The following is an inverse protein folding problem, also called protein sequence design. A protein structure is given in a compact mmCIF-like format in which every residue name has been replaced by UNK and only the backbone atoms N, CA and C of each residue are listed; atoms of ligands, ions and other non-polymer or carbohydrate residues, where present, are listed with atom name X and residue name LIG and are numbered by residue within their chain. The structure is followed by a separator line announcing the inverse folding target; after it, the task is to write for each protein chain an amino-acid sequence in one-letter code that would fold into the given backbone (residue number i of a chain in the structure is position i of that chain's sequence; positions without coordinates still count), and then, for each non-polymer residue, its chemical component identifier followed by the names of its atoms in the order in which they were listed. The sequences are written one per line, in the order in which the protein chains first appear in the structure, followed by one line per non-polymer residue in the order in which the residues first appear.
data_IF_127151955052
#
_entry.id   IF_127151955052
#
_cell.length_a   1.000
_cell.length_b   1.000
_cell.length_c   1.000
_cell.angle_alpha   90.00
_cell.angle_beta   90.00
_cell.angle_gamma   90.00
#
_symmetry.space_group_name_H-M   'P 1'
#
loop_
_entity.id
_entity.type
_entity.pdbx_description
1 polymer ?
#
# COMPACT_ATOMS: atom_id res chain seq x y z
N UNK A 1 -30.62 46.12 -99.53
CA UNK A 1 -30.45 47.84 -98.73
C UNK A 1 -31.41 47.11 -97.31
N UNK A 2 -30.98 47.66 -96.04
CA UNK A 2 -31.02 47.77 -94.94
C UNK A 2 -30.16 46.34 -94.07
N UNK A 3 -28.92 47.00 -93.24
CA UNK A 3 -28.44 46.42 -92.23
C UNK A 3 -29.53 45.96 -91.03
N UNK A 4 -28.94 45.01 -90.51
CA UNK A 4 -30.20 44.73 -89.14
C UNK A 4 -28.15 44.18 -88.51
N UNK A 5 -28.22 45.05 -87.07
CA UNK A 5 -26.91 44.46 -86.08
C UNK A 5 -27.11 44.22 -84.98
N UNK A 6 -25.96 43.03 -85.07
CA UNK A 6 -25.98 41.94 -83.86
C UNK A 6 -25.43 42.05 -83.17
N UNK A 7 -26.69 41.82 -81.59
CA UNK A 7 -26.27 42.71 -80.01
C UNK A 7 -25.09 41.49 -79.45
N UNK A 8 -24.00 41.23 -79.62
CA UNK A 8 -23.52 39.94 -78.39
C UNK A 8 -23.73 40.48 -77.41
N UNK A 9 -24.31 39.30 -76.69
CA UNK A 9 -24.84 39.19 -75.12
C UNK A 9 -23.60 38.88 -74.76
N UNK A 10 -22.82 39.13 -73.68
CA UNK A 10 -21.41 38.57 -72.68
C UNK A 10 -22.10 37.66 -71.61
N UNK A 11 -21.96 36.75 -71.46
CA UNK A 11 -22.05 35.59 -70.23
C UNK A 11 -21.25 36.24 -69.54
N UNK A 12 -21.76 36.67 -68.48
CA UNK A 12 -20.66 36.41 -66.83
C UNK A 12 -20.96 35.18 -66.57
N UNK A 13 -19.44 35.02 -65.97
CA UNK A 13 -19.16 33.61 -65.73
C UNK A 13 -18.89 34.18 -64.62
N UNK A 14 -20.19 33.55 -63.17
CA UNK A 14 -20.07 33.51 -61.57
C UNK A 14 -19.04 32.55 -61.30
N UNK A 15 -18.18 32.76 -61.02
CA UNK A 15 -17.10 31.93 -59.93
C UNK A 15 -17.48 31.58 -59.13
N UNK A 16 -17.94 30.99 -58.97
CA UNK A 16 -18.47 30.14 -57.08
C UNK A 16 -17.36 29.31 -56.94
N UNK A 17 -16.56 30.73 -55.67
CA UNK A 17 -15.32 30.15 -54.60
C UNK A 17 -16.67 29.20 -53.45
N UNK A 18 -15.93 28.07 -53.90
CA UNK A 18 -15.93 26.68 -52.82
C UNK A 18 -14.99 27.12 -51.67
N UNK A 19 -15.42 27.87 -50.73
CA UNK A 19 -14.87 27.51 -49.29
C UNK A 19 -14.52 26.68 -48.28
N UNK A 20 -13.68 25.86 -48.62
CA UNK A 20 -13.76 24.41 -47.58
C UNK A 20 -13.03 24.79 -46.71
N UNK A 21 -14.19 25.00 -45.42
CA UNK A 21 -14.21 24.79 -43.86
C UNK A 21 -13.34 23.60 -43.61
N UNK A 22 -11.70 23.72 -43.50
CA UNK A 22 -10.89 22.76 -42.90
C UNK A 22 -11.60 22.74 -41.30
N UNK A 23 -12.95 22.25 -40.77
CA UNK A 23 -12.85 22.10 -39.49
C UNK A 23 -11.69 21.16 -38.53
N UNK A 24 -10.55 21.24 -38.42
CA UNK A 24 -9.73 20.37 -37.24
C UNK A 24 -10.16 19.96 -36.30
N UNK A 25 -10.92 18.95 -36.26
CA UNK A 25 -11.68 18.46 -34.86
C UNK A 25 -10.06 17.63 -34.19
N UNK A 26 -10.18 18.49 -33.51
CA UNK A 26 -8.77 18.55 -32.65
C UNK A 26 -9.71 17.51 -31.45
N UNK A 27 -8.86 16.44 -31.72
CA UNK A 27 -9.90 15.38 -30.74
C UNK A 27 -8.58 15.65 -29.27
N UNK A 28 -8.90 16.73 -28.33
CA UNK A 28 -8.64 17.09 -26.68
C UNK A 28 -7.97 15.15 -26.81
N UNK A 29 -6.85 14.37 -26.38
CA UNK A 29 -6.86 13.44 -25.71
C UNK A 29 -6.90 14.05 -24.52
N UNK A 30 -8.35 13.92 -23.89
CA UNK A 30 -7.71 14.00 -21.78
C UNK A 30 -6.74 12.84 -21.94
N UNK A 31 -6.04 13.07 -21.32
CA UNK A 31 -5.40 11.78 -20.64
C UNK A 31 -6.44 11.27 -19.72
N UNK A 32 -6.76 9.70 -20.07
CA UNK A 32 -7.22 9.29 -19.30
C UNK A 32 -6.92 8.82 -18.05
N UNK A 33 -7.51 9.26 -17.09
CA UNK A 33 -7.00 10.07 -15.99
C UNK A 33 -6.82 9.09 -15.45
N UNK A 34 -5.04 8.37 -14.78
CA UNK A 34 -5.15 7.56 -14.80
C UNK A 34 -5.49 7.21 -13.20
N UNK A 35 -6.06 5.62 -13.41
CA UNK A 35 -6.79 5.20 -11.42
C UNK A 35 -5.56 5.82 -10.49
N UNK A 36 -6.03 6.28 -9.78
CA UNK A 36 -5.14 6.94 -8.62
C UNK A 36 -4.24 5.22 -7.79
N UNK A 37 -3.44 4.97 -8.22
CA UNK A 37 -2.78 3.63 -8.45
C UNK A 37 -1.84 4.08 -6.47
N UNK A 38 -2.53 3.41 -5.16
CA UNK A 38 -2.10 4.01 -4.20
C UNK A 38 -1.10 2.78 -3.96
N UNK A 39 -0.06 2.93 -3.24
CA UNK A 39 0.79 2.21 -2.42
C UNK A 39 0.67 2.55 -0.82
N UNK A 40 0.68 1.46 -0.39
CA UNK A 40 0.55 1.54 1.13
C UNK A 40 1.64 0.75 1.16
N UNK A 41 2.90 1.55 2.27
CA UNK A 41 4.29 0.78 2.45
C UNK A 41 3.64 0.09 4.17
N UNK A 42 4.13 -1.15 4.51
CA UNK A 42 3.98 -1.56 5.25
C UNK A 42 5.29 -2.16 6.12
N UNK A 43 5.11 -2.18 7.23
CA UNK A 43 6.33 -2.71 7.81
C UNK A 43 6.60 -3.42 9.18
N UNK A 44 6.40 -4.70 9.26
CA UNK A 44 6.07 -5.83 10.27
C UNK A 44 7.21 -6.24 11.52
N UNK A 45 7.44 -6.57 12.75
CA UNK A 45 8.06 -6.89 13.46
C UNK A 45 8.59 -5.71 13.96
N UNK A 46 8.76 -4.66 13.77
CA UNK A 46 9.53 -3.69 14.43
C UNK A 46 9.17 -3.38 15.97
N UNK A 47 10.23 -2.37 17.01
CA UNK A 47 10.90 -2.18 16.50
C UNK A 47 12.74 -3.39 16.25
N UNK A 48 13.12 -3.35 15.46
CA UNK A 48 14.61 -4.13 15.42
C UNK A 48 15.65 -3.64 14.62
N UNK A 49 16.66 -4.14 14.22
CA UNK A 49 18.19 -3.46 12.93
C UNK A 49 17.15 -3.78 12.10
N UNK A 50 17.45 -1.94 11.39
CA UNK A 50 16.70 -1.50 10.50
C UNK A 50 16.00 -0.32 10.90
N UNK A 51 14.73 -0.63 11.66
CA UNK A 51 13.82 0.51 12.06
C UNK A 51 14.50 2.17 12.27
N UNK A 52 15.59 2.23 12.51
CA UNK A 52 16.28 3.76 12.11
C UNK A 52 16.13 3.73 11.29
N UNK A 53 17.13 3.10 10.10
CA UNK A 53 17.02 3.34 8.68
C UNK A 53 15.78 3.20 7.84
N UNK A 54 14.85 2.63 8.01
CA UNK A 54 13.32 2.69 7.83
C UNK A 54 12.63 3.91 8.08
N UNK A 55 12.97 4.82 9.69
CA UNK A 55 12.41 6.05 9.60
C UNK A 55 13.18 7.13 9.07
N UNK A 56 14.37 6.82 8.83
CA UNK A 56 15.11 8.05 8.30
C UNK A 56 14.88 8.46 6.59
N UNK A 57 14.42 6.80 6.29
CA UNK A 57 14.75 6.98 4.60
C UNK A 57 13.10 7.83 4.96
N UNK A 58 12.21 7.17 5.22
CA UNK A 58 10.36 7.18 4.89
C UNK A 58 10.65 9.03 5.47
N UNK A 59 10.94 10.13 6.60
CA UNK A 59 11.05 10.84 6.60
C UNK A 59 12.18 12.10 5.79
N UNK A 60 13.22 11.62 5.00
CA UNK A 60 14.08 11.78 4.21
C UNK A 60 13.02 12.05 2.56
N UNK A 61 12.33 10.93 1.97
CA UNK A 61 11.01 10.99 1.07
C UNK A 61 10.14 11.37 1.64
N UNK A 62 9.95 11.55 2.52
CA UNK A 62 8.37 12.54 2.94
C UNK A 62 7.40 11.41 1.89
N UNK A 63 6.87 10.39 2.60
CA UNK A 63 6.51 8.90 2.16
C UNK A 63 5.52 8.99 3.36
N UNK A 64 4.35 8.18 3.57
CA UNK A 64 3.36 7.90 3.95
C UNK A 64 3.86 6.28 4.13
N UNK A 65 3.73 6.08 5.71
CA UNK A 65 3.90 4.54 5.68
C UNK A 65 3.20 4.29 7.09
N UNK A 66 3.50 2.55 7.39
CA UNK A 66 2.21 2.03 8.28
C UNK A 66 4.02 1.29 9.09
N UNK A 67 3.74 1.05 10.76
CA UNK A 67 5.24 0.57 11.50
C UNK A 67 4.25 -0.41 12.12
N UNK A 68 3.71 -1.93 11.66
CA UNK A 68 3.47 -2.84 12.73
C UNK A 68 3.85 -3.33 14.02
N UNK A 69 4.00 -2.42 14.77
CA UNK A 69 5.08 -2.89 15.55
C UNK A 69 4.87 -3.74 17.19
N UNK A 70 5.91 -5.08 17.32
CA UNK A 70 5.37 -5.95 18.11
C UNK A 70 5.79 -5.46 19.69
N UNK A 71 4.97 -5.20 20.81
CA UNK A 71 5.08 -5.14 21.76
C UNK A 71 6.60 -5.13 22.89
N UNK A 72 6.52 -7.03 22.39
CA UNK A 72 8.12 -7.14 23.21
C UNK A 72 9.20 -6.41 22.83
N UNK A 73 8.94 -6.36 21.73
CA UNK A 73 10.90 -5.48 20.73
C UNK A 73 10.67 -3.98 21.63
N UNK A 74 9.38 -3.37 21.03
CA UNK A 74 8.83 -2.13 21.85
C UNK A 74 9.08 -1.98 23.22
N UNK A 75 9.07 -2.69 23.92
CA UNK A 75 9.65 -3.03 25.66
C UNK A 75 11.31 -3.37 25.77
N UNK A 76 11.44 -3.86 24.71
CA UNK A 76 12.72 -4.38 25.40
C UNK A 76 14.25 -3.70 25.76
N UNK A 77 14.00 -2.13 25.50
CA UNK A 77 15.28 -1.79 26.10
C UNK A 77 14.89 -0.17 25.73
N UNK A 78 15.70 0.64 25.90
CA UNK A 78 15.62 2.32 26.18
C UNK A 78 15.62 2.94 24.50
N UNK A 79 16.12 2.29 23.54
CA UNK A 79 16.47 2.29 22.33
C UNK A 79 15.12 2.32 21.80
N UNK A 80 14.53 0.87 21.83
CA UNK A 80 13.40 0.72 21.08
C UNK A 80 12.14 1.51 21.33
N UNK A 81 12.37 1.68 22.70
CA UNK A 81 11.12 2.85 23.09
C UNK A 81 10.87 4.15 22.49
N UNK A 82 12.80 4.72 22.69
CA UNK A 82 12.78 5.95 21.94
C UNK A 82 12.16 6.17 19.98
N UNK A 83 12.49 4.42 19.44
CA UNK A 83 12.40 4.52 18.00
C UNK A 83 10.69 4.43 18.10
N UNK A 84 9.68 3.53 19.27
CA UNK A 84 8.21 3.68 18.91
C UNK A 84 8.06 5.10 19.31
N UNK A 85 8.46 6.07 20.22
CA UNK A 85 8.21 7.34 20.34
C UNK A 85 8.54 8.31 19.42
N UNK A 86 9.85 7.98 18.75
CA UNK A 86 9.97 8.83 17.17
C UNK A 86 9.23 8.50 16.05
N UNK A 87 8.83 7.21 15.93
CA UNK A 87 7.68 6.64 14.84
C UNK A 87 6.33 7.46 15.19
N UNK A 88 6.01 7.68 16.70
CA UNK A 88 4.74 8.05 17.22
C UNK A 88 4.54 9.95 16.70
N UNK A 89 5.70 10.61 16.58
CA UNK A 89 5.92 11.55 16.07
C UNK A 89 5.97 12.18 15.14
N UNK A 90 6.31 11.19 14.10
CA UNK A 90 6.25 11.32 12.67
C UNK A 90 4.98 11.44 12.39
N UNK A 91 4.45 12.58 11.72
CA UNK A 91 3.25 13.14 10.88
C UNK A 91 2.54 12.15 9.92
N UNK A 92 3.78 11.39 9.29
CA UNK A 92 3.24 10.29 7.92
C UNK A 92 3.71 8.93 8.24
N UNK A 93 3.74 8.67 9.86
CA UNK A 93 3.84 7.23 9.81
C UNK A 93 2.86 6.85 11.11
N UNK A 94 2.56 6.38 10.46
CA UNK A 94 1.10 5.21 11.82
C UNK A 94 1.97 4.48 12.52
N UNK A 95 1.90 4.33 13.81
CA UNK A 95 2.63 3.05 14.34
C UNK A 95 0.88 2.21 14.54
N UNK A 96 1.11 0.81 14.43
CA UNK A 96 -0.43 -0.09 14.25
C UNK A 96 0.17 -1.56 15.32
N UNK A 97 -0.81 -1.99 15.48
CA UNK A 97 -0.02 -3.35 16.18
C UNK A 97 0.19 -4.59 15.57
N UNK A 98 1.16 -5.28 15.91
CA UNK A 98 1.51 -6.57 15.81
C UNK A 98 1.40 -7.45 16.78
N UNK A 99 0.69 -7.42 18.04
CA UNK A 99 1.08 -8.15 19.14
C UNK A 99 2.21 -7.60 20.14
N UNK A 100 1.57 -8.49 20.77
CA UNK A 100 2.95 -8.02 21.98
C UNK A 100 4.26 -9.06 22.00
N UNK A 101 3.54 -10.51 21.77
CA UNK A 101 4.47 -11.43 21.75
C UNK A 101 4.91 -11.73 20.76
N UNK A 102 4.48 -11.76 19.26
CA UNK A 102 4.46 -12.45 18.18
C UNK A 102 4.84 -13.32 18.35
N UNK A 103 3.16 -13.92 18.99
CA UNK A 103 2.76 -15.65 19.21
C UNK A 103 4.61 -16.08 19.35
N UNK A 104 5.86 -15.41 19.34
CA UNK A 104 6.92 -16.32 20.10
C UNK A 104 7.07 -17.31 18.99
N UNK A 105 6.87 -16.95 17.73
CA UNK A 105 6.82 -18.09 16.55
C UNK A 105 6.36 -19.42 17.00
N UNK A 106 4.96 -19.33 17.76
CA UNK A 106 4.28 -20.50 17.44
C UNK A 106 3.02 -20.65 17.57
N UNK A 107 2.75 -20.32 15.96
CA UNK A 107 1.69 -19.66 15.92
C UNK A 107 -0.15 -20.70 15.78
N UNK A 108 0.93 -22.38 16.05
CA UNK A 108 -0.53 -22.60 16.05
C UNK A 108 -1.04 -22.86 18.08
N UNK A 109 -0.10 -22.92 18.48
CA UNK A 109 -0.51 -22.74 19.80
C UNK A 109 -0.88 -21.62 20.45
N UNK A 110 -0.84 -20.23 19.46
CA UNK A 110 -1.06 -18.99 19.90
C UNK A 110 -2.42 -18.68 19.28
N UNK A 111 -2.75 -19.00 18.03
CA UNK A 111 -3.96 -18.75 17.78
C UNK A 111 -5.26 -19.92 18.08
N UNK A 112 -4.82 -20.74 18.48
CA UNK A 112 -5.67 -21.67 19.10
C UNK A 112 -6.38 -21.34 20.20
N UNK A 113 -6.15 -20.10 20.81
CA UNK A 113 -6.99 -19.40 21.90
C UNK A 113 -7.50 -17.96 21.82
N UNK A 114 -8.41 -17.58 20.89
CA UNK A 114 -8.89 -16.41 20.76
C UNK A 114 -9.15 -15.08 21.95
N UNK A 115 -9.28 -15.54 22.98
CA UNK A 115 -8.84 -14.77 24.28
C UNK A 115 -7.48 -14.19 24.28
N UNK A 116 -6.59 -15.55 24.43
CA UNK A 116 -5.35 -14.80 24.81
C UNK A 116 -4.16 -14.35 23.19
N UNK A 117 -5.10 -14.30 22.11
CA UNK A 117 -4.88 -13.48 21.20
C UNK A 117 -5.41 -11.95 21.19
N UNK A 118 -6.39 -11.67 21.99
CA UNK A 118 -7.16 -10.82 22.70
C UNK A 118 -6.36 -10.16 23.35
N UNK A 119 -6.17 -10.51 24.46
CA UNK A 119 -5.42 -10.37 25.75
C UNK A 119 -4.12 -9.78 25.31
N UNK A 120 -3.22 -10.94 24.37
CA UNK A 120 -2.10 -10.16 24.14
C UNK A 120 -1.96 -8.49 23.18
N UNK A 121 -2.74 -8.74 21.89
CA UNK A 121 -3.26 -7.90 21.36
C UNK A 121 -3.55 -6.37 22.41
N UNK A 122 -4.19 -6.44 23.60
CA UNK A 122 -4.58 -5.03 23.93
C UNK A 122 -3.25 -4.87 24.96
N UNK A 123 -2.34 -6.29 25.31
CA UNK A 123 -1.30 -5.33 26.31
C UNK A 123 -0.02 -4.91 24.98
N UNK A 124 0.03 -5.30 23.91
CA UNK A 124 0.82 -4.46 22.52
C UNK A 124 0.31 -2.88 22.63
N UNK A 125 -1.09 -2.98 22.58
CA UNK A 125 -1.64 -1.38 22.92
C UNK A 125 -1.36 -0.59 23.55
N UNK A 126 -1.48 -1.31 25.06
CA UNK A 126 -0.47 -0.64 26.31
C UNK A 126 0.34 0.09 26.27
N UNK A 127 1.87 -1.08 25.39
CA UNK A 127 2.79 -0.60 25.22
C UNK A 127 3.27 0.20 24.36
N UNK A 128 3.02 -0.29 23.40
CA UNK A 128 2.84 1.10 22.18
C UNK A 128 2.36 2.44 22.08
N UNK A 129 1.17 2.42 23.39
CA UNK A 129 0.70 3.96 23.41
C UNK A 129 -0.40 4.09 22.33
N UNK A 130 -1.07 2.29 22.31
CA UNK A 130 -2.39 3.27 21.34
C UNK A 130 -3.79 2.91 21.34
N UNK A 131 -4.43 3.70 21.12
CA UNK A 131 -6.00 3.62 21.30
C UNK A 131 -6.67 2.72 20.72
N UNK A 132 -8.11 2.58 21.63
CA UNK A 132 -9.29 1.78 20.46
C UNK A 132 -10.05 2.51 19.27
N UNK A 133 -10.38 2.56 18.54
CA UNK A 133 -10.03 1.16 17.75
C UNK A 133 -8.79 1.29 17.35
N UNK A 134 -7.85 0.30 17.30
CA UNK A 134 -6.70 0.29 16.52
C UNK A 134 -6.15 -0.49 15.24
N UNK A 135 -5.61 0.21 14.63
CA UNK A 135 -5.29 -0.52 13.31
C UNK A 135 -3.90 -1.47 13.60
N UNK A 136 -4.47 -3.14 13.29
CA UNK A 136 -3.69 -3.93 13.57
C UNK A 136 -3.41 -5.12 12.44
N UNK A 137 -2.51 -5.42 12.81
CA UNK A 137 -1.94 -6.60 11.85
C UNK A 137 -1.52 -7.84 12.70
N UNK A 138 -1.90 -9.12 12.52
CA UNK A 138 -1.85 -10.29 12.94
C UNK A 138 -0.44 -10.87 13.08
N UNK A 139 0.29 -11.33 13.78
CA UNK A 139 1.53 -11.47 13.11
C UNK A 139 1.50 -13.15 11.86
N UNK A 140 1.74 -13.35 11.00
CA UNK A 140 1.98 -14.27 10.17
C UNK A 140 0.30 -14.75 9.08
N UNK A 141 -0.94 -13.88 9.43
CA UNK A 141 -1.74 -13.59 8.84
C UNK A 141 -2.41 -12.62 8.30
N UNK A 142 -2.77 -12.99 7.05
CA UNK A 142 -3.16 -12.00 5.74
C UNK A 142 -4.82 -12.07 5.81
N UNK A 143 -5.51 -11.51 6.95
CA UNK A 143 -6.40 -11.31 6.81
C UNK A 143 -7.12 -9.51 6.86
N UNK A 144 -8.40 -9.27 6.81
CA UNK A 144 -8.90 -8.17 6.92
C UNK A 144 -10.38 -8.32 7.31
N UNK A 145 -10.43 -7.01 8.44
CA UNK A 145 -11.50 -6.96 9.36
C UNK A 145 -11.65 -6.00 9.20
N UNK A 146 -12.35 -5.14 8.82
CA UNK A 146 -12.47 -3.76 8.38
C UNK A 146 -13.99 -3.17 7.83
N UNK A 147 -14.59 -2.02 8.49
CA UNK A 147 -15.96 -1.65 8.40
C UNK A 147 -16.35 -1.89 7.11
N UNK A 148 -15.78 -1.85 6.08
CA UNK A 148 -16.21 -2.28 4.52
C UNK A 148 -15.47 -3.20 3.68
N UNK A 149 -14.83 -4.03 4.12
CA UNK A 149 -13.88 -5.16 3.91
C UNK A 149 -13.70 -5.90 5.09
N UNK A 150 -14.12 -7.55 4.64
CA UNK A 150 -14.18 -8.65 4.88
C UNK A 150 -13.48 -9.90 4.26
N UNK A 151 -12.23 -10.50 4.70
CA UNK A 151 -11.46 -11.28 3.73
C UNK A 151 -10.52 -12.52 4.85
N UNK A 152 -10.70 -13.76 4.09
CA UNK A 152 -10.29 -14.49 5.28
C UNK A 152 -8.70 -15.20 4.71
N UNK A 153 -7.81 -15.59 5.37
CA UNK A 153 -6.81 -15.72 5.05
C UNK A 153 -6.58 -17.10 4.37
N UNK A 154 -6.27 -16.99 3.09
CA UNK A 154 -5.69 -18.07 2.06
C UNK A 154 -4.86 -18.83 2.18
N UNK A 155 -3.91 -18.57 2.94
CA UNK A 155 -2.60 -19.45 2.88
C UNK A 155 -2.82 -20.35 3.73
N UNK A 156 -3.81 -20.57 4.69
CA UNK A 156 -3.78 -21.77 5.77
C UNK A 156 -4.66 -22.72 4.99
N UNK A 157 -3.79 -23.67 5.51
CA UNK A 157 -4.32 -25.59 5.09
C UNK A 157 -5.72 -25.36 5.85
N UNK A 158 -6.86 -25.70 4.69
CA UNK A 158 -8.06 -26.30 5.55
C UNK A 158 -8.12 -26.97 6.37
N UNK A 159 -7.09 -28.11 6.55
CA UNK A 159 -6.63 -28.94 7.99
C UNK A 159 -6.05 -27.98 8.68
N UNK A 160 -6.08 -26.75 8.90
CA UNK A 160 -5.47 -26.11 10.03
C UNK A 160 -6.33 -25.12 10.50
N UNK A 161 -7.33 -25.31 9.45
CA UNK A 161 -8.77 -23.90 9.75
C UNK A 161 -9.45 -24.63 10.91
N UNK A 162 -9.22 -23.57 12.24
CA UNK A 162 -9.91 -23.90 14.00
C UNK A 162 -8.90 -24.26 14.13
N UNK A 163 -7.52 -24.57 13.58
CA UNK A 163 -6.32 -24.76 15.22
C UNK A 163 -5.43 -23.48 14.82
N UNK A 164 -5.24 -23.04 14.23
CA UNK A 164 -4.25 -22.05 13.67
C UNK A 164 -5.25 -20.76 13.28
N UNK A 165 -6.65 -20.66 13.06
CA UNK A 165 -7.39 -19.39 12.69
C UNK A 165 -8.18 -19.24 14.26
N UNK A 166 -8.06 -17.91 14.75
CA UNK A 166 -8.88 -17.21 15.73
C UNK A 166 -10.06 -17.02 15.30
N UNK A 167 -10.52 -16.83 16.41
CA UNK A 167 -12.01 -16.18 15.67
C UNK A 167 -11.99 -14.80 15.17
N UNK A 168 -11.73 -14.10 13.83
CA UNK A 168 -11.44 -13.21 13.69
C UNK A 168 -12.66 -11.90 13.61
N UNK A 169 -13.48 -12.48 13.49
CA UNK A 169 -14.90 -11.22 13.98
C UNK A 169 -14.62 -10.89 15.52
N UNK A 170 -14.19 -11.82 16.00
CA UNK A 170 -13.65 -11.98 17.73
C UNK A 170 -13.02 -10.97 18.15
N UNK A 171 -12.00 -10.95 17.61
CA UNK A 171 -10.83 -10.26 17.51
C UNK A 171 -11.39 -8.75 16.74
N UNK A 172 -11.67 -8.49 15.99
CA UNK A 172 -12.16 -7.01 15.55
C UNK A 172 -13.41 -6.89 16.56
N UNK A 173 -14.43 -7.13 16.94
CA UNK A 173 -14.83 -6.76 17.94
C UNK A 173 -14.86 -5.92 19.06
N UNK A 174 -13.41 -6.53 19.70
CA UNK A 174 -13.09 -6.04 20.54
C UNK A 174 -11.90 -4.61 20.29
N UNK A 175 -12.15 -3.97 19.09
CA UNK A 175 -11.81 -2.90 18.73
C UNK A 175 -10.69 -3.07 17.22
N UNK A 176 -10.07 -3.93 17.09
CA UNK A 176 -8.70 -4.21 15.99
C UNK A 176 -9.64 -3.67 14.54
N UNK A 177 -8.62 -2.69 14.21
CA UNK A 177 -9.16 -3.47 12.52
C UNK A 177 -7.94 -3.78 11.72
N UNK A 178 -8.32 -4.88 11.65
CA UNK A 178 -7.24 -5.70 10.72
C UNK A 178 -6.77 -5.99 9.60
N UNK A 179 -5.67 -5.55 9.11
CA UNK A 179 -4.99 -5.72 7.66
C UNK A 179 -4.29 -6.58 7.78
N UNK A 180 -4.53 -7.34 6.39
CA UNK A 180 -3.34 -7.93 5.79
C UNK A 180 -2.54 -7.10 4.19
N UNK A 181 -2.35 -8.04 3.24
CA UNK A 181 -1.23 -7.40 2.32
C UNK A 181 -1.93 -8.02 1.01
N UNK A 182 -1.08 -7.50 -0.09
CA UNK A 182 -1.56 -8.04 -1.44
C UNK A 182 -0.24 -7.76 -2.04
N UNK A 183 0.73 -7.80 -1.49
CA UNK A 183 1.98 -8.28 -1.83
C UNK A 183 3.22 -8.23 -1.10
N UNK A 184 4.07 -8.80 -1.31
CA UNK A 184 5.11 -9.23 0.03
C UNK A 184 6.53 -8.93 -0.50
N UNK A 185 7.37 -7.84 0.07
CA UNK A 185 8.97 -8.21 -0.61
C UNK A 185 9.26 -9.02 0.80
N UNK A 186 10.05 -10.37 0.08
CA UNK A 186 10.50 -11.48 0.94
C UNK A 186 11.47 -11.37 1.03
N UNK A 187 11.93 -11.98 2.43
CA UNK A 187 13.33 -11.76 2.89
C UNK A 187 13.55 -13.28 3.47
N UNK A 188 14.73 -13.94 3.59
CA UNK A 188 15.42 -14.88 3.97
C UNK A 188 15.02 -15.14 5.33
N UNK A 189 15.89 -16.23 5.75
CA UNK A 189 15.70 -16.32 7.30
C UNK A 189 16.74 -15.10 8.42
N UNK A 190 17.89 -14.60 7.36
CA UNK A 190 18.79 -13.53 8.01
C UNK A 190 18.14 -12.58 8.22
N UNK A 191 17.16 -11.91 7.60
CA UNK A 191 15.85 -10.73 7.42
C UNK A 191 16.57 -10.20 5.79
N UNK A 192 17.71 -10.58 5.05
CA UNK A 192 17.91 -10.20 3.88
C UNK A 192 16.81 -10.50 2.54
N UNK A 193 16.71 -9.20 1.53
CA UNK A 193 15.98 -8.79 1.06
C UNK A 193 15.81 -10.23 0.03
N UNK A 194 15.31 -10.96 -0.82
CA UNK A 194 15.17 -12.16 -1.74
C UNK A 194 15.21 -11.50 -3.14
N UNK A 195 14.02 -10.57 -3.02
CA UNK A 195 13.84 -9.40 -4.60
C UNK A 195 14.65 -8.78 -4.19
N UNK A 196 15.21 -8.37 -5.72
CA UNK A 196 15.79 -6.90 -6.21
C UNK A 196 14.75 -5.64 -5.46
N UNK A 197 15.66 -4.62 -6.05
CA UNK A 197 14.57 -3.74 -5.50
C UNK A 197 13.83 -3.32 -7.33
N UNK A 198 14.37 -3.81 -8.38
CA UNK A 198 13.74 -3.96 -9.56
C UNK A 198 13.46 -4.66 -10.02
N UNK A 199 13.25 -6.04 -9.71
CA UNK A 199 12.05 -7.00 -9.52
C UNK A 199 10.74 -6.45 -9.11
N UNK A 200 11.10 -6.50 -7.41
CA UNK A 200 9.96 -5.43 -6.53
C UNK A 200 9.01 -4.59 -7.56
N UNK A 201 9.84 -3.86 -8.00
CA UNK A 201 9.05 -2.49 -9.21
C UNK A 201 8.31 -3.02 -9.83
N UNK A 202 8.69 -4.27 -10.51
CA UNK A 202 8.39 -5.38 -11.95
C UNK A 202 7.43 -5.76 -11.35
N UNK A 203 7.01 -6.89 -10.60
CA UNK A 203 6.11 -7.18 -9.33
C UNK A 203 4.86 -6.06 -9.49
N UNK A 204 5.12 -5.13 -8.90
CA UNK A 204 4.14 -3.93 -8.30
C UNK A 204 3.66 -3.69 -9.98
N UNK A 205 4.61 -3.20 -10.83
CA UNK A 205 3.81 -2.85 -12.37
C UNK A 205 3.19 -3.79 -12.92
N UNK A 206 3.72 -5.08 -12.70
CA UNK A 206 2.72 -6.06 -13.40
C UNK A 206 1.23 -6.28 -12.57
N UNK A 207 1.30 -6.24 -11.21
CA UNK A 207 -0.09 -6.64 -10.53
C UNK A 207 -0.84 -5.12 -10.83
N UNK A 208 -0.66 -3.84 -10.88
CA UNK A 208 -1.39 -3.02 -11.20
C UNK A 208 -1.33 -3.28 -12.99
N UNK A 209 -0.40 -3.87 -13.78
CA UNK A 209 -1.01 -3.91 -15.14
C UNK A 209 -1.92 -4.80 -15.96
N UNK A 210 -1.90 -6.06 -14.55
CA UNK A 210 -2.72 -7.52 -14.79
C UNK A 210 -4.55 -7.27 -14.55
N UNK A 211 -5.04 -8.02 -14.46
CA UNK A 211 -6.46 -8.45 -14.08
C UNK A 211 -5.88 -8.89 -12.61
N UNK A 212 -5.32 -8.55 -11.42
CA UNK A 212 -4.81 -8.76 -10.38
C UNK A 212 -6.07 -7.96 -9.46
N UNK A 213 -6.81 -9.49 -9.02
CA UNK A 213 -7.91 -7.99 -7.80
C UNK A 213 -7.52 -7.94 -6.34
N UNK A 214 -7.01 -6.54 -6.53
CA UNK A 214 -6.70 -6.31 -5.18
C UNK A 214 -7.90 -6.37 -4.28
N UNK A 215 -7.72 -6.42 -2.82
CA UNK A 215 -8.43 -5.97 -1.69
C UNK A 215 -9.06 -4.62 -2.00
N UNK A 216 -8.97 -3.86 -2.07
CA UNK A 216 -9.27 -2.92 -2.66
C UNK A 216 -8.94 -2.29 -4.05
N UNK A 217 -9.39 -2.09 -4.79
CA UNK A 217 -9.41 -1.32 -6.39
C UNK A 217 -8.43 -0.25 -6.52
N UNK A 218 -6.87 -0.70 -7.21
CA UNK A 218 -5.76 0.48 -6.86
C UNK A 218 -5.23 0.70 -6.24
N UNK A 219 -5.60 0.08 -4.65
CA UNK A 219 -4.91 0.22 -3.60
C UNK A 219 -3.95 -1.04 -3.05
N UNK A 220 -2.86 -0.68 -3.40
CA UNK A 220 -1.76 -2.08 -2.79
C UNK A 220 -0.96 -1.87 -1.61
N UNK A 221 -1.38 -2.80 -0.31
CA UNK A 221 -0.40 -2.98 0.71
C UNK A 221 0.17 -3.53 0.46
N UNK A 222 1.98 -3.25 0.69
CA UNK A 222 3.32 -3.73 0.56
C UNK A 222 3.78 -3.97 2.14
N UNK A 223 4.12 -5.45 1.98
CA UNK A 223 4.56 -5.82 3.08
C UNK A 223 5.69 -6.03 3.21
N UNK A 224 6.57 -5.37 4.16
CA UNK A 224 7.86 -5.90 4.25
C UNK A 224 8.30 -5.46 6.08
N UNK A 225 9.59 -6.05 6.14
CA UNK A 225 10.19 -5.95 7.60
C UNK A 225 10.84 -5.40 8.14
N UNK A 226 11.24 -4.66 9.01
CA UNK A 226 12.45 -3.78 9.39
C UNK A 226 13.18 -4.27 9.32
N UNK A 227 13.91 -5.52 9.69
CA UNK A 227 15.16 -5.78 9.53
C UNK A 227 15.04 -6.00 8.39
N UNK A 228 14.89 -6.18 7.27
CA UNK A 228 15.54 -6.13 5.79
C UNK A 228 16.09 -4.64 5.50
N UNK A 229 15.81 -3.93 6.00
CA UNK A 229 16.55 -2.78 5.64
C UNK A 229 17.93 -2.01 7.10
N UNK A 230 18.69 -2.89 7.25
CA UNK A 230 19.65 -3.01 7.98
C UNK A 230 20.74 -2.91 6.92
N UNK A 231 21.96 -2.02 7.39
CA UNK A 231 23.23 -1.54 6.48
C UNK A 231 23.77 -2.54 6.16
N UNK A 232 24.18 -3.78 6.89
CA UNK A 232 24.59 -5.11 6.01
C UNK A 232 23.80 -4.79 4.65
N UNK A 233 22.69 -5.61 4.63
CA UNK A 233 21.98 -5.59 3.27
C UNK A 233 21.88 -3.97 2.24
N UNK A 234 22.85 -3.16 3.05
CA UNK A 234 22.28 -1.72 1.82
C UNK A 234 20.91 -1.51 1.73
N UNK A 235 20.13 -1.26 2.96
CA UNK A 235 18.92 -1.41 3.49
C UNK A 235 18.00 0.04 3.08
N UNK A 236 19.39 1.23 3.42
CA UNK A 236 18.39 2.70 3.25
C UNK A 236 18.25 2.78 1.90
N UNK A 237 19.70 2.47 0.87
CA UNK A 237 19.71 2.63 -0.41
C UNK A 237 18.47 2.18 -1.21
N UNK A 238 18.44 0.86 -0.49
CA UNK A 238 17.61 -0.23 -1.41
C UNK A 238 15.81 0.38 -1.13
N UNK A 239 15.76 0.74 0.31
CA UNK A 239 14.51 1.44 0.30
C UNK A 239 14.28 2.72 -0.51
N UNK A 240 14.86 3.56 -0.39
CA UNK A 240 15.06 4.73 -1.09
C UNK A 240 15.12 4.52 -2.74
N UNK A 241 15.37 3.36 -3.12
CA UNK A 241 15.54 3.20 -4.77
C UNK A 241 13.68 3.06 -5.18
N UNK A 242 13.45 2.12 -3.85
CA UNK A 242 12.21 1.77 -4.01
C UNK A 242 11.14 2.85 -4.21
N UNK A 243 11.13 3.55 -3.22
CA UNK A 243 10.31 4.51 -2.93
C UNK A 243 10.68 5.46 -4.05
N UNK A 244 11.61 5.98 -4.84
CA UNK A 244 12.12 7.07 -5.84
C UNK A 244 11.71 6.12 -7.44
N UNK A 245 11.67 4.71 -7.30
CA UNK A 245 11.15 4.10 -8.54
C UNK A 245 9.74 4.07 -8.85
N UNK A 246 8.84 4.20 -7.53
CA UNK A 246 7.42 3.85 -7.86
C UNK A 246 7.19 5.50 -8.00
N UNK A 247 7.64 6.43 -6.88
CA UNK A 247 7.04 7.84 -7.72
C UNK A 247 7.91 8.03 -9.27
N UNK A 248 8.34 7.85 -9.59
CA UNK A 248 9.01 8.10 -11.20
C UNK A 248 8.29 7.54 -12.11
N UNK A 249 7.03 6.26 -11.50
CA UNK A 249 5.91 5.44 -12.02
C UNK A 249 4.51 5.87 -12.12
N UNK A 250 4.64 7.05 -11.46
CA UNK A 250 3.79 7.90 -10.65
C UNK A 250 2.73 7.64 -9.37
N UNK A 251 2.99 6.10 -9.27
CA UNK A 251 2.16 5.67 -7.59
C UNK A 251 2.24 6.83 -6.62
N UNK A 252 0.98 6.68 -6.33
CA UNK A 252 0.58 7.48 -4.75
C UNK A 252 1.32 6.92 -3.53
N UNK A 253 1.68 7.50 -2.60
CA UNK A 253 1.68 6.66 -1.38
C UNK A 253 0.03 6.66 -0.29
N UNK A 254 0.32 5.73 0.81
CA UNK A 254 -1.26 6.65 1.63
C UNK A 254 -0.62 6.02 2.88
N UNK A 255 -0.91 6.37 3.96
CA UNK A 255 -1.35 5.51 5.23
C UNK A 255 -2.65 4.09 5.46
N UNK A 256 -2.16 3.36 6.24
CA UNK A 256 -3.48 2.51 6.47
C UNK A 256 -4.80 3.05 6.98
N UNK A 257 -4.81 4.03 7.82
CA UNK A 257 -5.93 4.64 7.91
C UNK A 257 -7.16 5.52 7.48
N UNK A 258 -6.22 6.11 5.85
CA UNK A 258 -6.61 6.09 4.64
C UNK A 258 -7.16 4.79 3.66
N UNK A 259 -6.63 3.70 4.02
CA UNK A 259 -7.10 2.37 3.40
C UNK A 259 -8.73 2.09 2.85
N UNK A 260 -9.04 2.33 3.82
CA UNK A 260 -10.49 2.23 4.08
C UNK A 260 -11.52 2.99 4.84
N UNK A 261 -12.01 3.93 4.39
CA UNK A 261 -11.96 5.43 4.99
C UNK A 261 -13.39 5.19 5.27
N UNK A 262 -14.14 5.88 6.76
CA UNK A 262 -15.24 5.74 7.00
C UNK A 262 -15.70 6.40 6.25
N UNK A 263 -16.88 6.29 5.51
CA UNK A 263 -17.95 7.18 4.57
C UNK A 263 -18.84 8.13 5.34
#
# INVERSE_FOLDING_TARGET
MLMAASKRHGVTASGMVIVWLLTAFVLACWPAQAADRTIYLTFDDGPLNGTTNVLDVLEAENVPATMFMVGLHASSNQESKALVARARSMPLVTVGNHSYSHAYNKYRKFYADTEAVVADMVRANAVLGLEMPAHARLPGRNVFRLPNVSTNDLSIDRKEIGIEEPDYEFVAATGFWLYGWDHEWVHDGTGKPVQSVKTMISEIDHLFGGKVRFVRPNRLILLMHDEMFQDTFNGPANLTALIQGLKQRGYKFGQIPDYDPLN
#
